data_IF_360920658243
#
_entry.id   IF_360920658243
#
_cell.length_a   1.000
_cell.length_b   1.000
_cell.length_c   1.000
_cell.angle_alpha   90.00
_cell.angle_beta   90.00
_cell.angle_gamma   90.00
#
_symmetry.space_group_name_H-M   'P 1'
#
loop_
_entity.id
_entity.type
_entity.pdbx_description
1 polymer ?
#
# COMPACT_ATOMS: atom_id res chain seq x y z
N UNK A 1 12.04 15.60 1.92
CA UNK A 1 11.50 13.94 2.29
C UNK A 1 10.96 13.75 0.38
N UNK A 2 11.24 12.67 -0.66
CA UNK A 2 10.59 13.01 -1.66
C UNK A 2 9.57 11.65 -1.58
N UNK A 3 8.61 11.66 -1.60
CA UNK A 3 6.75 11.10 -1.67
C UNK A 3 6.96 10.57 -2.88
N UNK A 4 6.94 9.63 -3.11
CA UNK A 4 6.38 8.92 -4.85
C UNK A 4 5.18 8.56 -4.64
N UNK A 5 4.21 8.23 -5.09
CA UNK A 5 2.93 7.94 -5.28
C UNK A 5 2.64 7.19 -6.52
N UNK A 6 1.97 6.16 -6.45
CA UNK A 6 1.75 4.99 -7.25
C UNK A 6 0.23 4.71 -7.30
N UNK A 7 -0.01 4.81 -8.51
CA UNK A 7 -1.53 4.57 -8.62
C UNK A 7 -2.44 3.61 -9.85
N UNK A 8 -2.79 2.31 -9.51
CA UNK A 8 -3.10 1.72 -10.39
C UNK A 8 -4.67 2.13 -11.17
N UNK A 9 -5.12 1.97 -12.46
CA UNK A 9 -6.55 1.92 -12.46
C UNK A 9 -7.10 0.68 -12.76
N UNK A 10 -6.40 -0.12 -13.14
CA UNK A 10 -6.48 -1.81 -13.75
C UNK A 10 -5.92 -2.75 -13.64
N UNK A 11 -6.07 -3.39 -12.62
CA UNK A 11 -5.49 -4.61 -12.13
C UNK A 11 -3.71 -4.72 -12.66
N UNK A 12 -3.16 -4.02 -12.75
CA UNK A 12 -1.54 -4.19 -13.04
C UNK A 12 -1.36 -4.57 -12.05
N UNK A 13 -0.33 -5.60 -11.63
CA UNK A 13 0.52 -6.13 -10.69
C UNK A 13 1.74 -4.84 -10.60
N UNK A 14 2.01 -4.71 -9.55
CA UNK A 14 3.20 -3.82 -9.05
C UNK A 14 4.71 -4.87 -8.67
N UNK A 15 5.89 -4.84 -9.16
CA UNK A 15 7.06 -5.57 -8.43
C UNK A 15 7.75 -4.06 -8.37
N UNK A 16 8.27 -3.96 -7.11
CA UNK A 16 9.24 -2.95 -6.36
C UNK A 16 10.45 -3.80 -5.66
N UNK A 17 11.43 -3.49 -6.26
CA UNK A 17 12.60 -4.02 -5.28
C UNK A 17 12.89 -2.57 -4.46
N UNK A 18 13.18 -2.64 -2.94
CA UNK A 18 13.15 -1.90 -1.88
C UNK A 18 14.63 -2.13 -1.23
N UNK A 19 15.19 -1.30 -1.30
CA UNK A 19 16.63 -1.98 -0.19
C UNK A 19 16.95 -0.78 0.75
N UNK A 20 17.46 -1.71 1.97
CA UNK A 20 17.80 -1.19 3.36
C UNK A 20 16.39 -1.50 4.26
N UNK A 21 15.28 -2.04 3.30
CA UNK A 21 13.65 -2.38 4.56
C UNK A 21 13.96 -2.33 5.79
N UNK A 22 13.53 -1.50 6.71
CA UNK A 22 13.70 -2.07 8.24
C UNK A 22 12.44 -2.14 8.92
N UNK A 23 11.16 -2.09 8.24
CA UNK A 23 10.12 -2.50 8.44
C UNK A 23 9.23 -2.51 7.64
N UNK A 24 8.44 -3.42 7.28
CA UNK A 24 6.76 -3.54 6.69
C UNK A 24 5.66 -3.42 7.69
N UNK A 25 4.77 -2.17 7.09
CA UNK A 25 3.48 -2.81 8.24
C UNK A 25 2.60 -1.69 7.50
N UNK A 26 1.09 -2.21 7.28
CA UNK A 26 0.26 -2.05 6.96
C UNK A 26 -1.01 -1.44 7.68
N UNK A 27 -1.77 -0.71 7.51
CA UNK A 27 -3.23 -0.49 8.18
C UNK A 27 -4.69 -1.28 8.11
N UNK A 28 -5.33 -0.73 8.73
CA UNK A 28 -6.66 -2.25 8.95
C UNK A 28 -7.04 -1.31 7.58
N UNK A 29 -8.10 -1.89 6.92
CA UNK A 29 -8.38 -0.79 5.84
C UNK A 29 -9.59 -0.17 6.38
N UNK A 30 -10.30 0.87 6.14
CA UNK A 30 -11.20 2.13 6.36
C UNK A 30 -11.78 2.34 4.89
N UNK A 31 -13.30 2.33 5.54
CA UNK A 31 -13.79 3.01 4.31
C UNK A 31 -14.31 4.31 4.11
N UNK A 32 -14.15 4.62 3.18
CA UNK A 32 -14.28 6.47 2.85
C UNK A 32 -15.75 6.88 2.90
N UNK A 33 -15.36 8.18 2.81
CA UNK A 33 -17.38 8.47 2.44
C UNK A 33 -17.82 8.61 1.82
N UNK A 34 -17.54 8.34 0.04
CA UNK A 34 -17.99 7.90 -0.98
C UNK A 34 -17.86 6.62 -1.08
N UNK A 35 -18.08 5.37 0.06
CA UNK A 35 -17.82 4.31 -0.04
C UNK A 35 -17.06 3.31 -0.33
N UNK A 36 -16.20 4.03 -1.08
CA UNK A 36 -14.82 3.14 -1.41
C UNK A 36 -14.43 2.78 -0.15
N UNK A 37 -12.79 1.92 -0.36
CA UNK A 37 -12.30 1.98 0.86
C UNK A 37 -10.79 1.96 0.64
N UNK A 38 -9.89 2.05 1.36
CA UNK A 38 -8.85 3.13 1.60
C UNK A 38 -7.81 1.45 2.48
N UNK A 39 -6.77 1.80 2.04
CA UNK A 39 -5.36 1.23 3.06
C UNK A 39 -4.32 1.52 2.71
N UNK A 40 -3.23 1.74 3.84
CA UNK A 40 -1.65 1.95 3.22
C UNK A 40 -1.10 1.28 4.21
N UNK A 41 0.16 0.35 2.93
CA UNK A 41 1.10 -0.09 3.19
C UNK A 41 2.67 0.94 3.38
N UNK A 42 3.12 1.23 4.51
CA UNK A 42 4.57 1.37 4.73
C UNK A 42 5.47 0.85 4.59
N UNK A 43 6.39 0.88 3.94
CA UNK A 43 7.83 0.18 3.74
C UNK A 43 8.80 1.59 4.17
N UNK A 44 9.12 1.09 5.67
CA UNK A 44 10.48 2.27 5.82
C UNK A 44 11.89 1.38 5.81
N UNK A 45 12.80 2.33 5.41
CA UNK A 45 13.90 2.19 5.05
C UNK A 45 14.78 2.54 5.69
N UNK A 46 16.66 2.63 5.91
CA UNK A 46 17.53 3.55 6.31
C UNK A 46 17.31 5.21 5.66
N UNK A 47 17.01 4.89 4.63
CA UNK A 47 17.39 6.33 3.91
C UNK A 47 15.66 7.02 3.65
N UNK A 48 14.64 6.62 4.24
CA UNK A 48 13.51 7.07 4.02
C UNK A 48 11.96 6.00 4.06
N UNK A 49 11.06 6.30 3.82
CA UNK A 49 9.53 5.66 3.92
C UNK A 49 9.12 5.84 2.46
N UNK A 50 8.73 4.52 1.65
CA UNK A 50 7.37 4.01 0.60
C UNK A 50 6.04 4.28 1.09
N UNK A 51 5.23 5.12 1.26
CA UNK A 51 4.06 4.91 1.18
C UNK A 51 3.08 4.19 0.06
N UNK A 52 2.19 2.99 0.01
CA UNK A 52 1.63 2.71 -1.10
C UNK A 52 0.26 3.09 -0.40
N UNK A 53 -0.76 3.82 -0.97
CA UNK A 53 -2.19 4.14 -0.89
C UNK A 53 -2.82 3.31 -2.05
N UNK A 54 -3.37 2.32 -0.99
CA UNK A 54 -3.97 2.16 -1.90
C UNK A 54 -5.95 2.19 -1.77
N UNK A 55 -6.44 2.25 -2.74
CA UNK A 55 -8.28 2.60 -2.91
C UNK A 55 -9.05 1.22 -3.52
N UNK A 56 -9.62 0.94 -3.72
CA UNK A 56 -10.97 -0.46 -3.48
C UNK A 56 -12.56 0.20 -3.67
N UNK A 57 -13.01 -0.47 -4.50
CA UNK A 57 -14.95 -0.78 -4.25
C UNK A 57 -15.40 -1.81 -2.97
N UNK A 58 -14.07 -2.23 -2.17
CA UNK A 58 -14.39 -3.01 -1.38
C UNK A 58 -13.60 -3.85 -0.28
N UNK A 59 -13.45 -4.04 0.81
CA UNK A 59 -12.68 -4.18 1.74
C UNK A 59 -11.35 -5.64 1.32
N UNK A 60 -12.37 -6.91 0.89
CA UNK A 60 -11.64 -7.77 0.79
C UNK A 60 -10.64 -7.71 -0.06
N UNK A 61 -10.56 -6.74 -1.29
CA UNK A 61 -9.55 -6.49 -2.46
C UNK A 61 -8.22 -5.78 -1.34
N UNK A 62 -8.63 -5.60 0.04
CA UNK A 62 -7.19 -4.97 0.20
C UNK A 62 -6.46 -5.79 1.20
N UNK A 63 -6.79 -7.06 0.82
CA UNK A 63 -6.43 -7.97 2.18
C UNK A 63 -5.26 -8.29 1.65
N UNK A 64 -4.06 -8.47 2.84
CA UNK A 64 -2.64 -8.39 1.96
C UNK A 64 -2.08 -9.92 2.75
N UNK A 65 -2.10 -10.69 1.61
CA UNK A 65 -1.75 -12.10 1.68
C UNK A 65 -0.34 -12.19 2.60
N UNK A 66 -0.06 -12.99 3.60
CA UNK A 66 1.54 -13.67 3.49
C UNK A 66 1.51 -14.87 2.81
N UNK A 67 2.63 -14.48 1.55
CA UNK A 67 3.02 -16.06 1.55
C UNK A 67 3.67 -16.84 2.15
N UNK A 68 3.57 -18.07 2.55
CA UNK A 68 3.85 -18.92 3.32
C UNK A 68 5.30 -19.46 2.60
#
# INVERSE_FOLDING_TARGET
>A
MKVVSISFNDNQGVSMDVEGVTHIGAATPMELEDGRWFLELLIRTASGTVALQLVADSPEKLVIGSYA
#
